data_IF_580101230508
#
_entry.id   IF_580101230508
#
_cell.length_a   1.000
_cell.length_b   1.000
_cell.length_c   1.000
_cell.angle_alpha   90.00
_cell.angle_beta   90.00
_cell.angle_gamma   90.00
#
_symmetry.space_group_name_H-M   'P 1'
#
loop_
_entity.id
_entity.type
_entity.pdbx_description
1 polymer ?
#
# COMPACT_ATOMS: atom_id res chain seq x y z
N UNK A 1 -46.71 17.04 -18.07
CA UNK A 1 -45.68 17.30 -17.08
C UNK A 1 -45.09 16.01 -16.94
N UNK A 2 -44.02 16.05 -16.70
CA UNK A 2 -42.89 14.75 -17.10
C UNK A 2 -42.69 14.24 -15.54
N UNK A 3 -43.13 13.07 -15.35
CA UNK A 3 -42.95 12.39 -14.38
C UNK A 3 -41.17 11.58 -14.42
N UNK A 4 -40.39 12.13 -14.16
CA UNK A 4 -39.17 11.60 -13.94
C UNK A 4 -39.46 10.61 -12.72
N UNK A 5 -39.42 9.35 -13.48
CA UNK A 5 -39.12 8.14 -12.12
C UNK A 5 -37.88 8.56 -11.78
N UNK A 6 -37.69 8.45 -10.37
CA UNK A 6 -36.39 7.99 -9.73
C UNK A 6 -36.21 6.51 -9.64
N UNK A 7 -34.97 6.20 -10.42
CA UNK A 7 -34.48 4.70 -9.95
C UNK A 7 -34.26 4.19 -8.52
N UNK A 8 -34.95 2.69 -8.78
CA UNK A 8 -34.95 1.79 -7.47
C UNK A 8 -33.76 2.04 -6.52
N UNK A 9 -34.05 2.65 -5.60
CA UNK A 9 -32.60 2.46 -4.57
C UNK A 9 -32.89 1.18 -3.94
N UNK A 10 -31.61 0.88 -4.23
CA UNK A 10 -31.08 -0.53 -3.21
C UNK A 10 -30.85 -1.75 -3.94
N UNK A 11 -29.66 -1.94 -3.69
CA UNK A 11 -28.69 -2.73 -4.47
C UNK A 11 -28.86 -4.03 -3.16
N UNK A 12 -30.00 -4.46 -2.91
CA UNK A 12 -29.99 -5.25 -1.53
C UNK A 12 -29.06 -6.48 -1.98
N UNK A 13 -27.89 -6.43 -1.54
CA UNK A 13 -26.87 -7.35 -1.47
C UNK A 13 -26.99 -8.32 -0.18
N UNK A 14 -27.48 -9.65 -0.98
CA UNK A 14 -27.41 -10.68 0.01
C UNK A 14 -26.04 -11.46 0.66
N UNK A 15 -25.41 -10.87 1.42
CA UNK A 15 -24.21 -11.15 1.76
C UNK A 15 -23.81 -12.13 2.40
N UNK A 16 -24.65 -12.96 2.96
CA UNK A 16 -24.69 -14.82 3.43
C UNK A 16 -24.89 -15.17 1.96
N UNK A 17 -25.29 -15.01 0.76
CA UNK A 17 -25.01 -15.96 -0.54
C UNK A 17 -24.05 -16.72 -1.19
N UNK A 18 -24.50 -18.14 -1.12
CA UNK A 18 -23.20 -18.91 -1.15
C UNK A 18 -21.99 -19.31 -2.21
N UNK A 19 -23.04 -18.39 -3.43
CA UNK A 19 -22.00 -17.62 -4.18
C UNK A 19 -21.17 -16.68 -4.27
N UNK A 20 -21.35 -15.77 -3.66
CA UNK A 20 -20.76 -14.37 -2.91
C UNK A 20 -20.17 -14.78 -1.87
N UNK A 21 -19.81 -16.14 -1.12
CA UNK A 21 -18.98 -16.28 -0.45
C UNK A 21 -18.37 -16.70 -0.58
N UNK A 22 -18.09 -17.76 -2.25
CA UNK A 22 -17.44 -18.76 -2.72
C UNK A 22 -16.56 -17.42 -3.42
N UNK A 23 -16.95 -16.54 -4.02
CA UNK A 23 -16.49 -15.10 -4.70
C UNK A 23 -14.85 -14.68 -3.66
N UNK A 24 -15.74 -14.26 -2.38
CA UNK A 24 -15.26 -13.62 -1.69
C UNK A 24 -13.71 -14.57 -0.94
N UNK A 25 -14.35 -16.13 -0.73
CA UNK A 25 -13.38 -16.69 -0.77
C UNK A 25 -12.40 -17.10 -1.60
N UNK A 26 -12.66 -17.25 -2.83
CA UNK A 26 -11.82 -16.79 -3.75
C UNK A 26 -10.88 -15.98 -3.97
N UNK A 27 -11.32 -15.07 -3.39
CA UNK A 27 -10.62 -13.54 -2.84
C UNK A 27 -9.89 -13.10 -1.90
N UNK A 28 -10.07 -14.12 -1.05
CA UNK A 28 -9.79 -13.69 0.46
C UNK A 28 -7.88 -13.93 0.58
N UNK A 29 -7.69 -14.68 -0.58
CA UNK A 29 -5.87 -15.10 -0.75
C UNK A 29 -5.51 -14.17 -1.54
N UNK A 30 -6.59 -13.49 -1.95
CA UNK A 30 -5.62 -12.15 -3.31
C UNK A 30 -5.68 -11.27 -2.58
N UNK A 31 -4.49 -11.09 -2.07
CA UNK A 31 -3.38 -9.78 -1.65
C UNK A 31 -3.69 -8.89 -2.66
N UNK A 32 -4.64 -7.87 -2.01
CA UNK A 32 -5.05 -6.66 -2.52
C UNK A 32 -3.53 -5.67 -2.04
N UNK A 33 -2.44 -6.09 -1.23
CA UNK A 33 -1.55 -5.47 -1.36
C UNK A 33 -0.61 -5.69 -2.77
N UNK A 34 -0.93 -6.47 -3.64
CA UNK A 34 -0.35 -6.44 -5.17
C UNK A 34 1.51 -6.65 -4.91
N UNK A 35 1.47 -7.94 -4.16
CA UNK A 35 3.03 -8.02 -4.03
C UNK A 35 3.42 -9.23 -4.72
N UNK A 36 2.68 -10.30 -5.28
CA UNK A 36 2.52 -11.34 -6.22
C UNK A 36 3.47 -11.12 -7.47
N UNK A 37 3.45 -9.57 -8.11
CA UNK A 37 4.21 -8.85 -9.23
C UNK A 37 5.32 -8.51 -8.88
N UNK A 38 5.77 -8.19 -7.68
CA UNK A 38 7.01 -7.48 -7.26
C UNK A 38 8.00 -8.43 -6.48
N UNK A 39 8.86 -8.12 -7.02
CA UNK A 39 10.08 -8.91 -6.02
C UNK A 39 10.26 -7.57 -4.91
N UNK A 40 10.24 -8.23 -3.51
CA UNK A 40 10.41 -7.05 -2.68
C UNK A 40 11.67 -6.90 -2.45
N UNK A 41 12.45 -5.58 -2.61
CA UNK A 41 13.64 -4.89 -2.41
C UNK A 41 13.98 -3.86 -1.70
N UNK A 42 15.08 -4.66 -0.16
CA UNK A 42 15.54 -3.54 0.50
C UNK A 42 15.85 -2.44 -0.04
N UNK A 43 15.60 -1.16 0.94
CA UNK A 43 15.46 0.15 0.72
C UNK A 43 16.07 1.17 2.04
N UNK A 44 16.42 2.02 1.90
CA UNK A 44 16.89 2.90 2.88
C UNK A 44 16.07 4.39 3.19
N UNK A 45 15.18 4.53 3.84
CA UNK A 45 14.44 5.91 4.15
C UNK A 45 14.84 7.17 4.69
N UNK A 46 14.85 8.07 4.20
CA UNK A 46 15.29 9.54 4.58
C UNK A 46 14.15 10.29 4.77
N UNK A 47 13.62 10.28 6.18
CA UNK A 47 12.57 11.18 6.17
C UNK A 47 12.70 12.80 6.95
N UNK A 48 11.77 13.51 5.92
CA UNK A 48 12.35 15.04 6.12
C UNK A 48 13.84 15.84 5.14
N UNK A 49 13.47 16.94 5.56
CA UNK A 49 14.47 17.63 4.69
C UNK A 49 15.52 17.54 5.41
N UNK A 50 16.57 17.20 5.77
CA UNK A 50 17.74 17.35 6.52
C UNK A 50 18.55 16.74 7.10
N UNK A 51 17.58 16.23 8.35
CA UNK A 51 18.29 15.67 9.32
C UNK A 51 17.89 14.15 9.47
N UNK A 52 16.75 13.62 8.58
CA UNK A 52 16.24 12.25 8.95
C UNK A 52 16.94 11.25 9.46
N UNK A 53 16.81 10.09 10.36
CA UNK A 53 16.95 8.93 10.64
C UNK A 53 17.25 8.68 9.62
N UNK A 54 18.49 7.69 9.06
CA UNK A 54 18.28 6.75 7.61
C UNK A 54 17.52 5.40 8.69
N UNK A 55 16.28 4.80 8.23
CA UNK A 55 15.81 4.21 8.46
C UNK A 55 15.53 2.48 7.41
N UNK A 56 15.55 1.39 7.60
CA UNK A 56 15.72 0.25 6.47
C UNK A 56 14.09 -0.24 6.57
N UNK A 57 13.69 -0.28 4.96
CA UNK A 57 12.10 -0.53 4.97
C UNK A 57 12.31 -1.27 3.60
N UNK A 58 11.16 -1.72 3.31
CA UNK A 58 11.18 -2.87 2.31
C UNK A 58 10.21 -2.05 0.94
N UNK A 59 10.61 -2.02 -0.01
CA UNK A 59 9.92 -1.59 -1.41
C UNK A 59 9.14 -2.75 -1.75
N UNK A 60 8.08 -2.93 -1.95
CA UNK A 60 6.95 -3.86 -2.30
C UNK A 60 6.04 -3.92 -3.59
N UNK A 61 6.39 -2.75 -3.91
CA UNK A 61 5.69 -2.52 -4.98
C UNK A 61 6.16 -0.86 -5.69
N UNK A 62 6.50 -1.01 -6.94
CA UNK A 62 6.82 0.70 -8.08
C UNK A 62 6.08 0.25 -9.09
N UNK A 63 5.12 1.23 -9.30
CA UNK A 63 4.46 1.41 -10.33
C UNK A 63 3.69 2.93 -11.24
N UNK A 64 3.82 3.61 -11.95
CA UNK A 64 3.64 4.91 -12.49
C UNK A 64 3.58 5.71 -11.41
N UNK A 65 4.44 6.41 -10.88
CA UNK A 65 5.06 7.58 -9.65
C UNK A 65 4.55 7.01 -8.43
N UNK A 66 3.69 5.52 -8.22
CA UNK A 66 3.22 4.95 -6.91
C UNK A 66 4.46 4.21 -6.24
N UNK A 67 4.97 4.09 -4.84
CA UNK A 67 5.87 3.28 -4.40
C UNK A 67 5.12 3.05 -3.62
N UNK A 68 4.92 1.57 -2.95
CA UNK A 68 4.31 1.12 -1.33
C UNK A 68 5.63 0.53 -0.74
N UNK A 69 5.50 0.88 0.79
CA UNK A 69 7.07 0.63 1.15
C UNK A 69 6.34 -0.11 2.64
N UNK A 70 6.93 -1.03 3.01
CA UNK A 70 6.87 -1.89 4.63
C UNK A 70 7.81 -1.42 5.34
N UNK A 71 7.67 -0.86 6.44
CA UNK A 71 8.24 -0.55 7.68
C UNK A 71 7.61 -0.84 8.73
N UNK A 72 8.35 -1.25 9.93
CA UNK A 72 8.25 -1.36 11.58
C UNK A 72 8.23 -0.66 12.14
N UNK A 73 7.89 0.48 12.28
CA UNK A 73 7.66 1.66 12.44
C UNK A 73 7.03 2.74 11.81
N UNK A 74 6.52 3.89 12.76
CA UNK A 74 5.50 4.82 12.10
C UNK A 74 6.17 5.64 11.42
N UNK A 75 4.98 6.16 10.41
CA UNK A 75 5.56 7.29 9.08
C UNK A 75 4.54 8.32 9.05
N UNK A 76 4.22 9.43 8.63
CA UNK A 76 2.96 9.93 9.45
C UNK A 76 2.78 10.52 7.61
N UNK A 77 1.60 10.48 7.38
CA UNK A 77 1.16 10.91 5.99
C UNK A 77 1.57 12.73 5.84
N UNK A 78 1.76 12.67 4.60
CA UNK A 78 2.31 13.80 4.24
C UNK A 78 3.85 13.84 4.38
N UNK A 79 4.72 13.33 5.24
CA UNK A 79 5.80 13.03 5.46
C UNK A 79 6.48 12.86 3.78
N UNK A 80 7.51 13.51 3.34
CA UNK A 80 8.47 13.92 2.36
C UNK A 80 9.29 12.60 2.72
N UNK A 81 9.85 11.78 2.10
CA UNK A 81 10.86 10.64 1.85
C UNK A 81 11.67 11.19 0.94
N UNK A 82 13.05 10.59 0.73
CA UNK A 82 14.18 10.03 -0.26
C UNK A 82 13.85 8.51 0.66
N UNK A 83 13.59 7.89 -0.85
CA UNK A 83 13.95 6.32 -1.21
C UNK A 83 14.93 5.69 -1.96
N UNK A 84 16.07 5.32 -0.53
CA UNK A 84 17.24 5.03 -1.58
C UNK A 84 17.41 3.55 -1.74
N UNK A 85 17.69 2.73 -2.63
CA UNK A 85 17.54 1.59 -3.24
C UNK A 85 18.85 1.19 -4.33
N UNK A 86 19.30 -0.35 -4.37
CA UNK A 86 20.16 -0.55 -5.17
C UNK A 86 19.83 -1.10 -6.14
N UNK A 87 19.95 -0.98 -7.36
CA UNK A 87 18.98 -1.27 -8.82
C UNK A 87 19.75 -1.93 -9.66
N UNK A 88 20.39 -3.66 -10.11
CA UNK A 88 21.27 -3.84 -10.67
C UNK A 88 22.75 -2.96 -10.09
N UNK A 89 23.15 -3.01 -8.88
CA UNK A 89 24.33 -2.42 -8.57
C UNK A 89 24.25 -0.72 -8.46
N UNK A 90 23.82 -0.65 -9.09
CA UNK A 90 23.67 0.77 -9.08
C UNK A 90 22.41 1.31 -7.82
N UNK A 91 22.92 2.74 -6.95
CA UNK A 91 21.95 3.55 -6.35
C UNK A 91 21.08 4.15 -6.97
N UNK A 92 19.62 3.75 -6.81
CA UNK A 92 18.51 4.57 -6.95
C UNK A 92 18.09 5.31 -6.07
N UNK A 93 17.76 6.72 -6.31
CA UNK A 93 17.14 7.13 -5.55
C UNK A 93 15.95 8.33 -5.83
N UNK A 94 14.57 7.69 -4.98
CA UNK A 94 13.81 8.85 -5.49
C UNK A 94 12.60 9.56 -4.34
N UNK A 95 12.44 10.34 -4.67
CA UNK A 95 11.95 11.38 -3.77
C UNK A 95 10.34 11.59 -4.12
N UNK A 96 9.66 11.35 -2.70
CA UNK A 96 8.76 11.09 -2.60
C UNK A 96 7.47 11.95 -1.33
N UNK A 97 6.05 11.76 -1.02
CA UNK A 97 5.27 11.85 -0.24
C UNK A 97 4.44 11.20 0.27
N UNK A 98 4.25 10.38 1.41
CA UNK A 98 3.59 9.57 2.05
C UNK A 98 1.96 10.21 2.29
N UNK A 99 1.15 9.39 1.31
CA UNK A 99 0.17 9.46 1.58
C UNK A 99 -1.03 9.23 1.89
N UNK A 100 -0.54 7.80 2.72
CA UNK A 100 -1.41 7.34 3.66
C UNK A 100 -0.25 5.84 4.20
N UNK A 101 -0.71 5.32 5.25
CA UNK A 101 -0.18 4.16 5.77
C UNK A 101 -1.57 3.45 6.68
N UNK A 102 -0.99 2.05 6.99
CA UNK A 102 -2.21 1.05 8.04
C UNK A 102 -1.05 -0.10 8.12
N UNK A 103 -1.56 -0.55 8.71
CA UNK A 103 -0.75 -1.60 9.57
C UNK A 103 -1.32 -3.22 8.82
N UNK A 104 0.37 -4.02 8.39
CA UNK A 104 0.34 -4.97 7.86
C UNK A 104 -1.33 -6.20 8.03
N UNK A 105 -2.14 -7.11 7.22
CA UNK A 105 -2.91 -7.36 7.66
C UNK A 105 -2.70 -9.23 8.10
N UNK A 106 -1.64 -9.34 7.61
CA UNK A 106 -0.82 -11.25 7.95
C UNK A 106 -0.65 -10.68 9.72
N UNK A 107 -0.56 -11.54 9.80
CA UNK A 107 -0.62 -12.28 11.45
C UNK A 107 0.99 -11.74 11.73
N UNK A 108 1.79 -12.06 11.09
CA UNK A 108 3.26 -11.71 10.92
C UNK A 108 3.12 -10.76 11.23
N UNK A 109 2.95 -9.94 9.99
CA UNK A 109 2.50 -8.40 10.06
C UNK A 109 2.97 -7.89 11.04
N UNK A 110 1.72 -8.27 11.96
CA UNK A 110 1.23 -7.98 13.23
C UNK A 110 2.19 -8.50 14.27
N UNK A 111 2.61 -9.67 14.21
CA UNK A 111 3.67 -9.94 15.45
C UNK A 111 5.48 -9.05 14.61
N UNK A 112 5.36 -8.54 13.70
CA UNK A 112 6.69 -7.82 13.47
C UNK A 112 6.64 -6.39 13.58
N UNK A 113 5.50 -5.88 13.45
CA UNK A 113 4.54 -4.28 14.01
C UNK A 113 5.09 -3.96 12.19
N UNK A 114 4.59 -4.44 11.28
CA UNK A 114 4.62 -4.47 10.32
C UNK A 114 3.76 -3.33 9.84
N UNK A 115 3.86 -1.79 9.14
CA UNK A 115 2.97 -1.07 8.31
C UNK A 115 3.43 -1.27 6.81
N UNK A 116 2.33 -0.70 5.89
CA UNK A 116 2.62 -0.32 5.16
C UNK A 116 2.20 1.12 4.20
N UNK A 117 3.02 1.58 3.64
CA UNK A 117 2.72 2.71 3.13
C UNK A 117 2.45 2.58 1.66
N UNK A 118 2.27 3.82 0.97
CA UNK A 118 1.48 4.43 0.06
C UNK A 118 2.41 5.77 -0.27
N UNK A 119 3.27 5.43 -1.26
CA UNK A 119 4.28 7.06 -1.38
C UNK A 119 3.82 7.65 -3.06
N UNK A 120 3.65 8.85 -3.06
CA UNK A 120 3.16 9.29 -4.54
C UNK A 120 4.47 9.84 -4.56
N UNK A 121 5.43 9.74 -5.21
CA UNK A 121 6.78 9.54 -6.32
C UNK A 121 6.54 10.72 -7.31
N UNK A 122 7.79 11.53 -7.74
CA UNK A 122 7.85 12.77 -8.64
C UNK A 122 9.10 12.43 -9.47
#
# INVERSE_FOLDING_TARGET
MNHHAKPPSGNNVDWSHPELQSLLGKTEGWSLDNRGVFSPVPCELHIGWGAGAVRGATLVFEREGVMVIEANFLIQAGEKLRIDRIVLGSLRSNWGTVVEGREGHRAEDRANGTRVYWVHVR
#
